data_IF_372393315125
#
_entry.id   IF_372393315125
#
_cell.length_a   1.000
_cell.length_b   1.000
_cell.length_c   1.000
_cell.angle_alpha   90.00
_cell.angle_beta   90.00
_cell.angle_gamma   90.00
#
_symmetry.space_group_name_H-M   'P 1'
#
loop_
_entity.id
_entity.type
_entity.pdbx_description
1 polymer ?
#
# COMPACT_ATOMS: atom_id res chain seq x y z
N UNK A 1 -1.09 -16.46 18.43
CA UNK A 1 -1.18 -15.77 17.83
C UNK A 1 -1.76 -14.03 18.01
N UNK A 2 -2.37 -13.80 18.80
CA UNK A 2 -3.27 -12.67 19.02
C UNK A 2 -2.33 -11.95 20.14
N UNK A 3 -1.50 -12.58 21.11
CA UNK A 3 -0.40 -11.98 21.87
C UNK A 3 1.05 -11.46 20.85
N UNK A 4 1.09 -11.80 19.38
CA UNK A 4 2.07 -11.42 18.77
C UNK A 4 1.87 -9.90 17.84
N UNK A 5 0.49 -10.00 17.43
CA UNK A 5 -0.06 -9.09 16.61
C UNK A 5 -0.26 -7.86 17.86
N UNK A 6 -1.07 -8.41 19.26
CA UNK A 6 -1.09 -6.90 20.28
C UNK A 6 0.42 -6.62 20.83
N UNK A 7 1.26 -7.24 20.75
CA UNK A 7 2.56 -6.92 20.64
C UNK A 7 2.99 -6.12 19.95
N UNK A 8 2.99 -6.43 18.28
CA UNK A 8 3.62 -5.82 17.19
C UNK A 8 2.38 -4.35 17.43
N UNK A 9 1.18 -3.96 17.73
CA UNK A 9 0.17 -3.11 17.73
C UNK A 9 0.73 -1.91 19.09
N UNK A 10 1.01 -2.47 19.81
CA UNK A 10 1.83 -1.76 21.18
C UNK A 10 3.28 -0.94 20.67
N UNK A 11 3.93 -1.78 20.10
CA UNK A 11 5.41 -1.33 19.43
C UNK A 11 5.13 -0.40 18.03
N UNK A 12 4.29 -0.67 17.00
CA UNK A 12 4.00 0.36 16.05
C UNK A 12 3.20 1.52 16.74
N UNK A 13 2.26 1.32 17.19
CA UNK A 13 1.71 2.50 17.41
C UNK A 13 2.80 3.43 18.64
N UNK A 14 3.60 2.78 19.43
CA UNK A 14 4.89 3.93 19.99
C UNK A 14 5.77 4.48 18.87
N UNK A 15 5.94 4.06 17.86
CA UNK A 15 7.17 4.14 17.06
C UNK A 15 8.19 3.48 17.12
N UNK A 16 8.29 2.76 18.08
CA UNK A 16 9.60 1.15 18.12
C UNK A 16 9.29 0.31 16.74
N UNK A 17 9.88 1.07 15.62
CA UNK A 17 9.42 0.44 14.36
C UNK A 17 10.38 -1.12 14.35
N UNK A 18 11.38 -0.60 14.47
CA UNK A 18 12.63 -2.33 14.38
C UNK A 18 12.07 -3.07 15.24
N UNK A 19 11.58 -2.70 16.29
CA UNK A 19 11.17 -3.92 17.53
C UNK A 19 9.61 -4.17 16.69
N UNK A 20 8.88 -3.59 16.12
CA UNK A 20 7.66 -4.23 15.86
C UNK A 20 7.91 -5.26 14.76
N UNK A 21 8.78 -4.74 13.55
CA UNK A 21 9.37 -5.19 12.59
C UNK A 21 9.99 -6.98 13.21
N UNK A 22 10.85 -6.58 14.41
CA UNK A 22 10.89 -8.18 14.87
C UNK A 22 10.18 -9.20 14.92
N UNK A 23 9.26 -8.06 16.03
CA UNK A 23 8.50 -9.16 16.49
C UNK A 23 7.44 -10.13 15.45
N UNK A 24 6.87 -9.13 14.43
CA UNK A 24 6.58 -9.68 13.06
C UNK A 24 7.37 -11.10 12.70
N UNK A 25 8.53 -10.40 12.27
CA UNK A 25 9.55 -11.44 11.35
C UNK A 25 9.83 -12.95 12.37
N UNK A 26 10.16 -12.68 13.68
CA UNK A 26 9.74 -13.83 14.37
C UNK A 26 9.02 -14.81 14.72
N UNK A 27 7.53 -14.37 14.56
CA UNK A 27 6.24 -15.35 14.29
C UNK A 27 6.56 -15.48 13.07
N UNK A 28 6.38 -15.10 11.79
CA UNK A 28 6.85 -15.39 10.20
C UNK A 28 7.66 -16.83 10.12
N UNK A 29 9.01 -15.99 10.39
CA UNK A 29 10.25 -16.94 9.97
C UNK A 29 11.22 -17.96 10.95
N UNK A 30 10.84 -17.61 12.05
CA UNK A 30 11.55 -18.88 13.47
C UNK A 30 10.15 -19.49 13.69
N UNK A 31 8.96 -18.77 14.23
CA UNK A 31 8.31 -20.00 14.83
C UNK A 31 7.07 -20.16 13.41
N UNK A 32 7.17 -20.31 12.20
CA UNK A 32 6.25 -20.58 11.40
C UNK A 32 4.80 -20.34 11.61
N UNK A 33 4.80 -19.05 11.96
CA UNK A 33 2.84 -19.31 12.04
C UNK A 33 2.49 -18.07 10.53
N UNK A 34 1.89 -19.04 9.81
CA UNK A 34 1.49 -18.27 8.48
C UNK A 34 0.40 -18.00 8.63
N UNK A 35 -0.35 -16.64 8.59
CA UNK A 35 -1.68 -16.43 8.62
C UNK A 35 -1.75 -15.13 7.98
N UNK A 36 -2.43 -14.21 6.69
CA UNK A 36 -2.80 -13.06 6.34
C UNK A 36 -2.68 -11.96 7.62
N UNK A 37 -3.07 -11.90 8.25
CA UNK A 37 -2.88 -10.57 9.41
C UNK A 37 -0.98 -10.72 9.91
N UNK A 38 -0.62 -11.70 9.96
CA UNK A 38 0.91 -11.29 9.75
C UNK A 38 0.96 -10.88 8.77
N UNK A 39 1.19 -11.16 8.18
CA UNK A 39 1.87 -10.80 6.67
C UNK A 39 1.18 -9.44 6.32
N UNK A 40 -0.21 -9.35 6.08
CA UNK A 40 -0.43 -7.69 5.73
C UNK A 40 0.81 -6.70 6.76
N UNK A 41 0.94 -6.90 8.42
CA UNK A 41 1.55 -6.22 9.49
C UNK A 41 3.01 -6.50 9.05
N UNK A 42 3.21 -7.44 8.37
CA UNK A 42 5.04 -7.55 7.99
C UNK A 42 5.45 -6.70 6.85
N UNK A 43 4.29 -6.89 6.07
CA UNK A 43 4.73 -5.76 5.06
C UNK A 43 4.32 -4.34 5.18
N UNK A 44 3.41 -3.98 6.74
CA UNK A 44 3.36 -2.31 7.13
C UNK A 44 4.88 -2.16 7.51
N UNK A 45 5.68 -3.06 8.54
CA UNK A 45 7.05 -3.13 8.77
C UNK A 45 8.17 -2.27 7.63
N UNK A 46 7.85 -3.59 6.34
CA UNK A 46 8.78 -3.80 5.58
C UNK A 46 8.55 -2.49 4.72
N UNK A 47 7.04 -1.80 4.54
CA UNK A 47 7.40 -0.11 4.15
C UNK A 47 8.10 1.08 5.06
N UNK A 48 7.73 0.95 6.73
CA UNK A 48 8.14 1.55 7.55
C UNK A 48 10.18 1.72 7.59
N UNK A 49 10.68 -0.07 7.29
CA UNK A 49 11.74 0.26 7.38
C UNK A 49 12.61 1.21 5.30
N UNK A 50 11.54 0.87 4.57
CA UNK A 50 12.13 1.21 3.51
C UNK A 50 12.23 2.89 3.89
N UNK A 51 11.37 3.59 4.68
CA UNK A 51 10.80 4.97 4.16
C UNK A 51 12.10 5.50 5.27
N UNK A 52 12.01 4.81 6.39
CA UNK A 52 13.08 5.26 7.64
C UNK A 52 14.42 4.79 7.17
N UNK A 53 14.95 3.58 6.77
CA UNK A 53 16.77 3.18 6.54
C UNK A 53 16.65 3.56 5.07
N UNK A 54 15.98 3.09 4.28
CA UNK A 54 16.03 3.39 2.81
C UNK A 54 16.25 4.80 2.12
N UNK A 55 15.93 6.18 2.88
CA UNK A 55 15.64 7.19 2.52
C UNK A 55 16.86 7.89 1.54
N UNK A 56 18.07 7.04 2.31
CA UNK A 56 19.51 7.51 1.53
C UNK A 56 20.24 6.35 0.70
N UNK A 57 19.46 5.03 0.90
CA UNK A 57 20.44 3.84 0.26
C UNK A 57 18.93 3.36 -0.09
N UNK A 58 19.11 3.68 -1.59
CA UNK A 58 18.58 2.70 -2.73
C UNK A 58 18.47 1.42 -2.90
N UNK A 59 19.67 0.67 -2.40
CA UNK A 59 19.78 -0.81 -1.97
C UNK A 59 18.67 -1.47 -0.94
N UNK A 60 19.12 -0.42 0.30
CA UNK A 60 18.15 -1.01 1.48
C UNK A 60 16.56 -0.72 1.43
N UNK A 61 16.33 0.24 0.70
CA UNK A 61 14.57 0.84 0.28
C UNK A 61 14.53 -0.19 -0.90
N UNK A 62 15.23 -0.87 -1.55
CA UNK A 62 14.84 -1.58 -2.92
C UNK A 62 14.66 -3.54 -2.27
N UNK A 63 15.77 -3.48 -0.96
CA UNK A 63 15.34 -4.73 0.08
C UNK A 63 14.28 -4.88 0.50
N UNK A 64 13.86 -3.40 0.99
CA UNK A 64 12.32 -3.66 2.24
C UNK A 64 11.35 -3.73 0.89
N UNK A 65 10.93 -2.83 -0.45
CA UNK A 65 10.09 -3.25 -0.93
C UNK A 65 10.00 -4.05 -1.76
N UNK A 66 10.82 -4.76 -1.83
CA UNK A 66 11.12 -6.05 -2.23
C UNK A 66 10.15 -7.50 -1.26
N UNK A 67 10.67 -7.34 0.08
CA UNK A 67 10.51 -7.98 1.31
C UNK A 67 8.71 -7.69 1.49
N UNK A 68 8.28 -6.29 1.08
CA UNK A 68 6.73 -6.26 1.53
C UNK A 68 6.10 -6.68 0.53
N UNK A 69 6.36 -6.71 -0.74
CA UNK A 69 5.60 -7.06 -1.58
C UNK A 69 5.70 -8.87 -1.80
N UNK A 70 6.83 -9.17 -1.21
CA UNK A 70 6.89 -10.55 -1.06
C UNK A 70 5.42 -11.22 -0.14
N UNK A 71 5.47 -10.73 1.37
CA UNK A 71 5.30 -10.63 2.56
C UNK A 71 3.52 -10.38 2.28
N UNK A 72 3.05 -9.45 1.34
CA UNK A 72 1.73 -8.89 0.69
C UNK A 72 0.77 -10.21 -0.09
N UNK A 73 2.27 -10.24 -1.32
CA UNK A 73 1.72 -11.52 -2.07
C UNK A 73 2.07 -13.05 -1.73
N UNK A 74 2.67 -13.56 -0.28
CA UNK A 74 2.42 -14.51 0.33
C UNK A 74 0.96 -14.58 1.53
N UNK A 75 0.26 -13.81 1.85
CA UNK A 75 -1.04 -13.04 2.44
C UNK A 75 -1.77 -13.74 1.50
N UNK A 76 -2.17 -12.92 0.34
CA UNK A 76 -2.83 -13.03 -0.74
C UNK A 76 -2.90 -14.57 -1.31
N UNK A 77 -1.65 -15.45 -1.22
CA UNK A 77 -2.09 -16.63 -1.55
C UNK A 77 -2.88 -17.68 -0.23
N UNK A 78 -2.52 -17.37 0.63
CA UNK A 78 -3.00 -18.04 1.43
C UNK A 78 -4.62 -17.43 1.66
N UNK A 79 -5.10 -15.82 1.65
CA UNK A 79 -6.73 -15.56 1.66
C UNK A 79 -6.76 -14.43 0.63
N UNK A 80 -7.00 -14.57 -0.67
CA UNK A 80 -6.97 -13.63 -1.72
C UNK A 80 -7.99 -12.40 -1.81
N UNK A 81 -8.64 -12.51 -1.06
CA UNK A 81 -9.57 -11.61 -0.56
C UNK A 81 -9.66 -10.85 0.81
N UNK A 82 -8.62 -11.44 1.14
CA UNK A 82 -7.93 -10.19 2.32
C UNK A 82 -8.12 -8.83 2.31
N UNK A 83 -8.56 -8.18 2.69
CA UNK A 83 -8.67 -6.49 2.03
C UNK A 83 -6.89 -6.35 2.50
N UNK A 84 -6.40 -6.16 3.77
CA UNK A 84 -5.67 -5.60 3.76
C UNK A 84 -3.99 -6.06 3.11
N UNK A 85 -4.05 -7.51 2.80
CA UNK A 85 -3.10 -8.29 1.96
C UNK A 85 -3.44 -7.38 0.55
N UNK A 86 -4.59 -7.80 -0.09
CA UNK A 86 -4.79 -6.72 -1.37
C UNK A 86 -4.33 -5.19 -1.15
N UNK A 87 -4.63 -4.36 -0.45
CA UNK A 87 -4.01 -3.13 0.04
C UNK A 87 -2.87 -3.15 -0.53
N UNK A 88 -1.89 -3.86 1.28
CA UNK A 88 -0.54 -3.62 0.62
C UNK A 88 -0.05 -4.14 -0.47
N UNK A 89 -0.26 -5.10 -0.56
CA UNK A 89 0.17 -5.11 -2.78
C UNK A 89 0.26 -4.40 -3.38
N UNK A 90 -1.18 -3.56 -3.59
CA UNK A 90 -1.41 -2.26 -4.15
C UNK A 90 -0.21 -1.60 -4.48
N UNK A 91 -0.06 -1.49 -2.65
CA UNK A 91 0.82 -0.35 -2.17
C UNK A 91 2.17 -0.55 -2.75
N UNK A 92 3.03 -1.81 -2.40
CA UNK A 92 4.53 -2.16 -3.04
C UNK A 92 4.60 -2.39 -4.59
N UNK A 93 3.18 -3.03 -5.26
CA UNK A 93 3.02 -3.19 -6.67
C UNK A 93 3.55 -1.43 -7.19
N UNK A 94 2.73 0.00 -6.39
CA UNK A 94 3.22 1.01 -6.73
C UNK A 94 4.73 1.63 -6.54
N UNK A 95 4.98 0.93 -5.42
CA UNK A 95 6.47 1.58 -5.07
C UNK A 95 7.26 0.64 -7.03
N UNK A 96 7.06 -0.70 -6.52
CA UNK A 96 8.09 -1.29 -8.30
C UNK A 96 7.78 -0.91 -8.84
N UNK A 97 6.91 -0.53 -9.93
CA UNK A 97 6.67 0.44 -10.53
C UNK A 97 7.28 1.72 -10.73
N UNK A 98 7.34 2.37 -9.67
CA UNK A 98 8.06 3.65 -9.84
C UNK A 98 9.52 3.33 -9.86
N UNK A 99 9.93 2.56 -9.33
CA UNK A 99 11.56 1.92 -9.38
C UNK A 99 11.62 1.61 -10.89
N UNK A 100 10.95 0.74 -11.54
CA UNK A 100 10.60 0.40 -12.89
C UNK A 100 10.92 1.50 -14.09
N UNK A 101 10.35 2.67 -13.39
CA UNK A 101 9.67 4.29 -14.01
C UNK A 101 8.78 4.35 -14.44
N UNK A 102 8.67 5.54 -15.03
CA UNK A 102 7.32 5.96 -15.71
C UNK A 102 6.27 5.09 -16.20
N UNK A 103 6.83 4.22 -17.29
CA UNK A 103 6.37 3.38 -18.73
C UNK A 103 5.58 2.50 -17.79
N UNK A 104 6.24 1.93 -16.63
CA UNK A 104 5.89 0.71 -15.96
C UNK A 104 5.16 1.28 -14.67
N UNK A 105 4.68 2.10 -14.51
CA UNK A 105 4.11 2.37 -13.63
C UNK A 105 2.83 3.12 -13.71
N UNK A 106 2.83 3.63 -15.38
CA UNK A 106 1.38 3.87 -16.20
C UNK A 106 0.54 2.42 -16.66
N UNK A 107 1.71 1.51 -16.90
CA UNK A 107 0.99 0.14 -17.21
C UNK A 107 0.64 -0.45 -15.79
N UNK A 108 1.13 -0.34 -14.76
CA UNK A 108 0.52 -0.89 -13.54
C UNK A 108 -0.51 -0.03 -13.13
N UNK A 109 -1.23 0.56 -13.33
CA UNK A 109 -1.91 1.54 -12.80
C UNK A 109 -3.33 1.31 -12.48
N UNK A 110 -4.17 0.40 -13.56
CA UNK A 110 -5.25 -0.21 -13.51
C UNK A 110 -5.48 -1.73 -12.69
N UNK A 111 -4.25 -2.32 -13.02
CA UNK A 111 -3.83 -3.23 -11.83
C UNK A 111 -3.70 -3.02 -10.14
N UNK A 112 -3.15 -1.86 -10.07
CA UNK A 112 -2.92 -1.54 -8.61
C UNK A 112 -4.42 -0.85 -8.28
N UNK A 113 -4.68 -0.36 -9.20
CA UNK A 113 -6.37 0.43 -9.02
C UNK A 113 -7.31 -0.88 -8.50
N UNK A 114 -6.77 -1.97 -9.16
CA UNK A 114 -8.20 -3.18 -8.89
C UNK A 114 -8.12 -3.76 -7.65
N UNK A 115 -6.95 -3.95 -7.50
CA UNK A 115 -6.01 -4.46 -5.86
C UNK A 115 -6.94 -3.72 -4.58
N UNK A 116 -7.01 -2.27 -4.64
CA UNK A 116 -7.54 -1.24 -4.04
C UNK A 116 -8.97 -1.68 -3.70
N UNK A 117 -9.69 -1.59 -5.18
CA UNK A 117 -10.95 -2.09 -5.24
C UNK A 117 -11.58 -2.99 -4.48
N UNK A 118 -10.56 -4.09 -5.04
CA UNK A 118 -11.23 -5.71 -3.63
C UNK A 118 -11.02 -5.32 -2.37
N UNK A 119 -9.82 -4.25 -2.22
CA UNK A 119 -9.76 -4.12 -0.46
C UNK A 119 -10.98 -3.30 0.10
N UNK A 120 -11.77 -2.92 -0.85
CA UNK A 120 -12.80 -1.79 -0.45
C UNK A 120 -14.01 -2.88 -0.71
N UNK A 121 -14.49 -3.64 -1.62
CA UNK A 121 -15.21 -4.83 -1.66
C UNK A 121 -15.33 -5.39 -0.42
N UNK A 122 -14.24 -6.00 0.28
CA UNK A 122 -13.80 -7.00 1.32
C UNK A 122 -14.37 -6.22 2.56
N UNK A 123 -13.41 -4.30 2.93
CA UNK A 123 -13.74 -3.73 4.09
C UNK A 123 -13.63 -2.33 3.24
N UNK A 124 -15.00 -1.70 3.08
CA UNK A 124 -15.49 -0.35 2.68
C UNK A 124 -14.77 0.64 3.76
N UNK A 125 -14.66 0.70 4.77
CA UNK A 125 -13.95 1.33 5.53
C UNK A 125 -12.44 1.22 5.78
N UNK A 126 -11.78 0.67 4.87
CA UNK A 126 -9.96 0.16 5.03
C UNK A 126 -9.57 1.39 4.61
N UNK A 127 -9.04 2.39 5.41
CA UNK A 127 -7.87 3.93 5.37
C UNK A 127 -7.26 3.64 4.42
N UNK A 128 -6.10 2.79 4.18
CA UNK A 128 -5.49 2.75 2.98
C UNK A 128 -5.72 2.68 1.56
N UNK A 129 -7.04 2.19 1.53
CA UNK A 129 -7.16 1.50 0.32
C UNK A 129 -8.20 2.95 -0.30
N UNK A 130 -8.72 3.36 0.93
CA UNK A 130 -9.37 4.49 0.31
C UNK A 130 -8.67 6.23 0.12
N UNK A 131 -7.86 6.19 0.54
CA UNK A 131 -6.79 6.71 0.90
C UNK A 131 -5.78 6.67 -0.80
N UNK A 132 -5.64 5.45 -1.03
CA UNK A 132 -4.86 5.31 -2.11
C UNK A 132 -5.40 5.73 -3.54
N UNK A 133 -6.49 5.32 -3.54
CA UNK A 133 -7.80 5.53 -4.36
C UNK A 133 -8.32 7.12 -4.68
N UNK A 134 -8.61 7.60 -3.88
CA UNK A 134 -8.53 9.36 -3.68
C UNK A 134 -7.39 10.11 -4.18
N UNK A 135 -6.25 9.06 -3.74
CA UNK A 135 -5.33 9.87 -4.58
C UNK A 135 -4.94 9.35 -6.02
N UNK A 136 -5.01 8.36 -6.47
CA UNK A 136 -5.76 7.85 -8.06
C UNK A 136 -6.09 8.36 -8.74
N UNK A 137 -7.44 9.05 -8.24
CA UNK A 137 -8.35 9.50 -8.82
C UNK A 137 -7.92 11.03 -9.43
N UNK A 138 -7.15 11.63 -7.86
CA UNK A 138 -6.32 12.97 -8.38
C UNK A 138 -5.84 13.34 -9.37
N UNK A 139 -4.39 11.89 -9.23
CA UNK A 139 -3.60 11.78 -10.32
C UNK A 139 -3.77 11.55 -11.58
N UNK A 140 -5.12 11.07 -11.81
CA UNK A 140 -5.62 10.69 -13.34
C UNK A 140 -6.81 11.85 -13.89
N UNK A 141 -6.69 12.52 -12.80
CA UNK A 141 -7.42 13.56 -13.16
C UNK A 141 -6.77 15.14 -13.46
N UNK A 142 -5.39 14.70 -12.83
CA UNK A 142 -4.39 16.12 -12.67
C UNK A 142 -3.48 15.40 -14.44
N UNK A 143 -3.96 14.70 -14.81
CA UNK A 143 -2.49 13.98 -16.22
C UNK A 143 -3.04 15.33 -17.28
N UNK A 144 -1.50 15.89 -17.57
CA UNK A 144 -1.74 16.98 -18.47
C UNK A 144 -1.57 16.25 -20.03
N UNK A 145 -2.55 16.92 -20.56
CA UNK A 145 -3.43 16.30 -21.91
C UNK A 145 -2.22 15.66 -23.01
N UNK A 146 -1.02 15.02 -22.85
CA UNK A 146 0.39 15.20 -23.75
C UNK A 146 0.00 13.40 -23.13
N UNK A 147 0.77 13.42 -21.40
CA UNK A 147 0.41 11.87 -21.16
C UNK A 147 -0.55 10.93 -21.01
N UNK A 148 -1.97 11.73 -21.29
CA UNK A 148 -2.95 11.46 -21.70
C UNK A 148 -3.18 10.69 -22.90
N UNK A 149 -2.48 11.35 -24.11
CA UNK A 149 -1.98 11.07 -25.12
C UNK A 149 -1.00 9.95 -25.50
N UNK A 150 -0.70 9.61 -24.85
CA UNK A 150 0.80 8.25 -24.71
C UNK A 150 0.02 7.55 -24.15
N UNK A 151 -0.89 7.58 -22.92
CA UNK A 151 -2.15 6.53 -22.28
C UNK A 151 -2.97 6.18 -23.13
N UNK A 152 -3.33 6.24 -24.52
CA UNK A 152 -3.96 6.73 -25.23
C UNK A 152 -3.40 5.34 -26.65
N UNK A 153 -1.92 5.77 -26.63
CA UNK A 153 -1.28 5.15 -27.20
C UNK A 153 -0.90 3.34 -27.22
N UNK A 154 -1.21 3.34 -25.56
CA UNK A 154 -0.57 1.77 -24.93
C UNK A 154 -1.87 1.04 -24.09
N UNK A 155 -2.74 2.13 -24.35
CA UNK A 155 -3.91 1.69 -23.47
C UNK A 155 -5.02 2.18 -24.80
N UNK A 156 -6.17 1.25 -25.14
CA UNK A 156 -7.19 1.79 -26.04
C UNK A 156 -7.94 2.79 -25.53
N UNK A 157 -8.14 2.60 -24.16
CA UNK A 157 -8.81 3.87 -23.62
C UNK A 157 -7.84 4.85 -22.27
N UNK A 158 -8.01 5.98 -22.54
CA UNK A 158 -7.30 6.93 -21.17
C UNK A 158 -7.87 6.63 -19.62
N UNK A 159 -7.85 6.99 -18.86
CA UNK A 159 -8.15 6.73 -18.29
C UNK A 159 -8.73 7.90 -17.70
N UNK A 160 -9.72 8.04 -17.65
CA UNK A 160 -11.18 8.76 -16.74
C UNK A 160 -12.00 8.32 -15.57
N UNK A 161 -10.93 9.25 -14.72
CA UNK A 161 -11.85 8.72 -13.39
C UNK A 161 -12.60 9.98 -13.13
N UNK A 162 -14.17 9.83 -12.95
CA UNK A 162 -15.42 11.63 -12.90
C UNK A 162 -15.02 11.74 -11.14
N UNK A 163 -15.14 13.00 -11.05
CA UNK A 163 -14.96 13.65 -9.78
C UNK A 163 -15.90 13.30 -9.11
N UNK A 164 -17.33 12.69 -9.72
CA UNK A 164 -18.40 12.34 -9.01
C UNK A 164 -18.34 11.60 -7.84
N UNK A 165 -16.85 10.79 -7.42
CA UNK A 165 -16.95 9.19 -6.50
C UNK A 165 -16.26 9.96 -5.37
N UNK A 166 -16.02 10.90 -5.31
CA UNK A 166 -15.04 11.48 -4.30
C UNK A 166 -15.84 12.22 -3.04
N UNK A 167 -17.07 12.48 -3.79
CA UNK A 167 -18.24 13.62 -2.74
C UNK A 167 -18.97 12.86 -1.57
N UNK A 168 -18.66 11.84 -1.62
CA UNK A 168 -19.26 10.74 -0.08
C UNK A 168 -18.56 10.55 1.04
N UNK A 169 -17.20 11.67 1.20
CA UNK A 169 -16.71 11.95 2.17
C UNK A 169 -16.84 12.38 3.77
N UNK A 170 -17.49 11.75 4.85
CA UNK A 170 -17.92 12.77 5.98
C UNK A 170 -16.56 13.38 6.45
N UNK A 171 -17.03 14.73 6.54
CA UNK A 171 -16.41 15.71 6.93
C UNK A 171 -15.54 15.68 8.15
N UNK A 172 -15.72 14.70 9.17
CA UNK A 172 -15.49 14.82 10.55
C UNK A 172 -13.77 14.07 10.58
N UNK A 173 -13.70 13.57 10.00
CA UNK A 173 -11.81 12.95 10.13
C UNK A 173 -10.63 13.37 10.01
N UNK A 174 -11.28 15.19 8.87
CA UNK A 174 -9.92 16.00 8.23
C UNK A 174 -9.63 16.52 9.62
N UNK A 175 -10.01 16.91 10.57
CA UNK A 175 -9.34 17.63 12.00
C UNK A 175 -8.41 16.49 12.31
N UNK A 176 -8.19 15.23 12.44
CA UNK A 176 -7.19 14.24 12.92
C UNK A 176 -5.78 14.21 11.64
N UNK A 177 -6.00 14.39 10.67
CA UNK A 177 -5.64 13.83 9.72
C UNK A 177 -4.70 14.73 8.85
N UNK A 178 -4.57 16.18 9.63
CA UNK A 178 -3.58 17.56 9.28
C UNK A 178 -1.84 17.10 9.85
N UNK A 179 -2.19 16.51 11.07
CA UNK A 179 -1.01 16.28 11.86
C UNK A 179 -0.18 15.13 11.43
N UNK A 180 -0.76 14.38 9.82
CA UNK A 180 0.14 12.74 9.78
C UNK A 180 -0.02 12.88 8.31
N UNK A 181 -0.74 13.60 7.52
CA UNK A 181 -0.14 13.62 6.03
C UNK A 181 0.91 14.19 5.44
N UNK A 182 1.97 14.91 6.37
CA UNK A 182 3.20 15.60 6.23
C UNK A 182 4.45 14.51 5.50
N UNK A 183 4.21 12.72 5.85
CA UNK A 183 5.03 12.04 5.27
C UNK A 183 4.63 10.84 5.40
N UNK A 184 3.37 10.77 4.26
CA UNK A 184 2.80 9.08 3.48
C UNK A 184 3.18 9.83 1.85
N UNK A 185 4.54 9.79 1.65
CA UNK A 185 5.24 8.77 1.02
C UNK A 185 6.43 7.80 1.28
#
# INVERSE_FOLDING_TARGET
MEEVIDKFTTLHRAGELEAAYQVISEAILRRNMQDPELYWRYAVCCRDMALTLGRKDKKIYKKFVMEGFKAATEGLQMNPEHPNCNCWYGVFLNYISEMEGIRKRIQSAYQIRDYFQRALLAEPDNFVALHAMGRWCFEVSDVPMYQRLIAKAFFATPPTSSFKEVREFPSKQTTYLENRALNIF
#
